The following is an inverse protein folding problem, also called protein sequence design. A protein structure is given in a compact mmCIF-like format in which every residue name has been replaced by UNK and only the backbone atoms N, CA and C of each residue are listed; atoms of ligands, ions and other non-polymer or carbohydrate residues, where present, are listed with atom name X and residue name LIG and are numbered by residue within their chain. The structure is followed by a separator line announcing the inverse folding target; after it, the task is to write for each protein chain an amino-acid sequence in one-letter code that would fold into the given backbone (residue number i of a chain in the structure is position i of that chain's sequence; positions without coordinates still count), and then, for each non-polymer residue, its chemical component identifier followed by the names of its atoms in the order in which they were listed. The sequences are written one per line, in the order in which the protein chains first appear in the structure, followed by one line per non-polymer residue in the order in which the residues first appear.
data_IF_287356326111
#
_entry.id   IF_287356326111
#
_cell.length_a   1.000
_cell.length_b   1.000
_cell.length_c   1.000
_cell.angle_alpha   90.00
_cell.angle_beta   90.00
_cell.angle_gamma   90.00
#
_symmetry.space_group_name_H-M   'P 1'
#
loop_
_entity.id
_entity.type
_entity.pdbx_description
1 polymer ?
#
# COMPACT_ATOMS: atom_id res chain seq x y z
N UNK A 1 -17.97 -15.78 -5.30
CA UNK A 1 -16.89 -15.20 -5.61
C UNK A 1 -15.96 -14.97 -4.73
N UNK A 2 -14.76 -15.52 -4.57
CA UNK A 2 -14.29 -14.91 -3.08
C UNK A 2 -13.78 -13.84 -2.74
N UNK A 3 -14.02 -12.87 -1.61
CA UNK A 3 -13.86 -11.47 -1.32
C UNK A 3 -12.51 -11.59 0.13
N UNK A 4 -12.27 -10.07 -0.10
CA UNK A 4 -10.72 -10.13 1.00
C UNK A 4 -11.22 -10.06 2.51
N UNK A 5 -12.39 -9.90 2.21
CA UNK A 5 -12.84 -10.00 3.82
C UNK A 5 -13.60 -11.60 4.14
N UNK A 6 -13.93 -12.78 2.78
CA UNK A 6 -13.67 -14.07 3.16
C UNK A 6 -12.21 -14.56 3.53
N UNK A 7 -11.05 -13.90 3.09
CA UNK A 7 -9.85 -14.30 3.67
C UNK A 7 -9.09 -13.89 4.67
N UNK A 8 -9.76 -13.13 5.58
CA UNK A 8 -9.25 -12.73 6.71
C UNK A 8 -10.59 -12.82 7.60
N UNK A 9 -11.15 -13.95 7.42
CA UNK A 9 -12.52 -14.72 8.07
C UNK A 9 -11.50 -15.73 8.91
N UNK A 10 -10.98 -16.33 8.69
CA UNK A 10 -9.85 -17.07 9.68
C UNK A 10 -9.18 -17.09 10.31
N UNK A 11 -8.59 -15.56 10.16
CA UNK A 11 -7.78 -14.64 11.25
C UNK A 11 -8.47 -13.59 11.60
N UNK A 12 -9.09 -13.68 12.66
CA UNK A 12 -9.87 -12.78 13.13
C UNK A 12 -8.81 -11.54 14.40
N UNK A 13 -8.84 -10.28 14.19
CA UNK A 13 -8.31 -9.65 15.20
C UNK A 13 -8.97 -9.77 16.12
N UNK A 14 -8.22 -9.24 17.63
CA UNK A 14 -8.63 -8.80 18.66
C UNK A 14 -9.35 -6.79 18.14
N UNK A 15 -10.26 -6.76 19.21
CA UNK A 15 -10.21 -5.46 18.92
C UNK A 15 -9.51 -4.43 19.89
N UNK A 16 -8.76 -4.58 20.51
CA UNK A 16 -7.48 -4.32 20.81
C UNK A 16 -6.42 -3.73 20.11
N UNK A 17 -6.39 -4.84 18.84
CA UNK A 17 -5.41 -4.30 17.60
C UNK A 17 -6.45 -3.88 16.49
N UNK A 18 -7.45 -3.22 16.70
CA UNK A 18 -8.26 -2.95 15.86
C UNK A 18 -8.47 -1.11 16.12
N UNK A 19 -8.90 -0.83 17.42
CA UNK A 19 -9.38 0.47 17.92
C UNK A 19 -8.10 1.27 18.31
N UNK A 20 -7.78 1.99 17.16
CA UNK A 20 -6.85 3.67 17.67
C UNK A 20 -7.08 3.74 19.00
N UNK A 21 -5.48 4.38 19.35
CA UNK A 21 -5.97 5.23 20.62
C UNK A 21 -6.37 6.39 20.33
N UNK A 22 -7.05 7.20 21.25
CA UNK A 22 -7.27 9.16 20.98
C UNK A 22 -6.57 9.45 21.25
N UNK A 23 -5.88 9.66 19.55
CA UNK A 23 -4.11 10.66 19.63
C UNK A 23 -4.49 12.36 20.25
N UNK A 24 -5.71 12.77 20.36
CA UNK A 24 -5.94 14.00 20.78
C UNK A 24 -5.64 13.86 22.54
N UNK A 25 -6.21 12.66 22.68
CA UNK A 25 -5.68 13.37 24.11
C UNK A 25 -4.59 12.60 25.02
N UNK A 26 -3.95 12.38 23.69
CA UNK A 26 -2.35 12.06 24.11
C UNK A 26 -1.68 13.24 24.26
N UNK A 27 -0.91 12.86 25.39
CA UNK A 27 0.44 14.50 25.65
C UNK A 27 1.70 13.64 25.72
N UNK A 28 1.91 12.45 26.12
CA UNK A 28 3.10 11.64 25.96
C UNK A 28 2.86 10.18 25.54
N UNK A 29 3.81 9.67 24.75
CA UNK A 29 3.53 8.74 23.78
C UNK A 29 3.93 7.54 24.95
N UNK A 30 2.49 6.22 24.93
CA UNK A 30 2.50 5.49 25.70
C UNK A 30 3.80 4.52 25.69
N UNK A 31 3.87 3.08 26.57
CA UNK A 31 4.69 2.42 26.51
C UNK A 31 4.15 1.70 25.58
N UNK A 32 2.66 1.41 25.15
CA UNK A 32 2.49 0.15 24.15
C UNK A 32 3.34 0.83 22.81
N UNK A 33 3.68 2.01 22.33
CA UNK A 33 3.65 3.13 21.31
C UNK A 33 4.98 3.00 21.24
N UNK A 34 5.85 2.52 22.21
CA UNK A 34 7.20 3.41 22.52
C UNK A 34 8.11 1.91 21.57
N UNK A 35 8.49 2.21 20.40
CA UNK A 35 9.95 1.08 19.83
C UNK A 35 10.91 1.29 20.39
N UNK A 36 11.93 0.19 19.55
CA UNK A 36 13.07 0.52 20.32
C UNK A 36 13.95 1.27 19.46
N UNK A 37 14.94 1.97 20.46
CA UNK A 37 15.62 3.25 19.44
C UNK A 37 16.59 2.88 18.85
N UNK A 38 17.26 1.52 19.21
CA UNK A 38 18.38 0.94 18.01
C UNK A 38 17.87 -0.13 17.23
N UNK A 39 18.81 -0.48 16.01
CA UNK A 39 18.62 -1.88 15.42
C UNK A 39 17.51 -0.90 14.27
N UNK A 40 17.37 -2.17 13.11
CA UNK A 40 16.64 -2.75 12.27
C UNK A 40 14.90 -2.04 12.34
N UNK A 41 14.70 -1.67 13.42
CA UNK A 41 13.14 -1.65 13.62
C UNK A 41 13.07 -0.23 14.46
N UNK A 42 14.69 0.35 14.71
CA UNK A 42 14.24 1.88 15.23
C UNK A 42 13.69 2.69 14.09
N UNK A 43 12.72 3.64 14.40
CA UNK A 43 12.22 4.82 13.78
C UNK A 43 12.58 6.06 13.51
N UNK A 44 14.20 5.33 14.14
CA UNK A 44 15.25 6.88 13.69
C UNK A 44 15.32 7.26 12.18
N UNK A 45 15.17 8.69 11.52
CA UNK A 45 15.03 9.07 10.78
C UNK A 45 16.57 8.69 10.23
N UNK A 46 16.56 8.05 9.49
CA UNK A 46 18.16 8.13 9.14
C UNK A 46 18.11 9.41 7.83
N UNK A 47 18.38 10.33 8.06
CA UNK A 47 19.09 11.78 7.54
C UNK A 47 20.86 11.27 7.05
N UNK A 48 21.14 10.38 5.96
CA UNK A 48 22.54 10.76 5.66
C UNK A 48 21.94 12.29 4.68
N UNK A 49 22.18 13.74 4.62
CA UNK A 49 22.20 14.92 4.51
C UNK A 49 23.65 14.47 3.60
N UNK A 50 24.95 13.53 3.89
CA UNK A 50 26.06 13.71 3.18
C UNK A 50 25.59 13.44 1.45
N UNK A 51 25.21 14.43 0.88
CA UNK A 51 26.31 14.84 -0.77
C UNK A 51 25.55 14.24 -1.79
N UNK A 52 24.42 12.77 -1.29
CA UNK A 52 23.96 12.44 -2.65
C UNK A 52 22.30 12.13 -2.49
N UNK A 53 21.51 13.24 -3.36
CA UNK A 53 19.78 13.26 -2.79
C UNK A 53 19.71 12.53 -3.86
N UNK A 54 19.45 11.34 -3.64
CA UNK A 54 19.32 9.64 -3.84
C UNK A 54 17.45 10.51 -4.20
N UNK A 55 17.29 10.67 -5.14
CA UNK A 55 15.46 11.07 -5.75
C UNK A 55 14.86 9.40 -6.33
N UNK A 56 13.78 9.57 -5.90
CA UNK A 56 13.42 8.63 -6.90
C UNK A 56 12.70 8.86 -8.19
N UNK A 57 12.73 8.34 -9.05
CA UNK A 57 12.56 8.37 -10.60
C UNK A 57 10.93 8.87 -10.64
N UNK A 58 11.13 9.97 -11.21
CA UNK A 58 9.47 10.64 -11.82
C UNK A 58 9.40 10.34 -12.72
N UNK A 59 8.28 9.40 -13.56
CA UNK A 59 8.09 9.25 -15.05
C UNK A 59 7.11 9.88 -15.56
N UNK A 60 6.98 10.40 -16.76
CA UNK A 60 6.03 11.23 -17.29
C UNK A 60 5.45 9.93 -18.07
N UNK A 61 3.55 10.02 -17.86
CA UNK A 61 3.11 8.49 -18.30
C UNK A 61 2.76 9.05 -19.78
N UNK A 62 2.94 10.68 -20.41
CA UNK A 62 2.57 10.60 -21.68
C UNK A 62 4.12 10.84 -22.36
N UNK A 63 5.17 10.62 -21.72
CA UNK A 63 6.30 9.71 -22.53
C UNK A 63 5.91 8.67 -23.47
N UNK A 64 6.91 9.59 -24.94
CA UNK A 64 6.91 8.00 -25.48
C UNK A 64 7.52 6.95 -25.32
N UNK A 65 8.75 7.32 -23.91
CA UNK A 65 9.38 6.53 -23.65
C UNK A 65 8.59 5.62 -21.75
N UNK A 66 7.70 5.92 -21.96
CA UNK A 66 6.99 5.47 -20.45
C UNK A 66 7.09 4.10 -19.90
N UNK A 67 6.97 3.42 -21.10
CA UNK A 67 6.72 1.75 -21.02
C UNK A 67 8.25 1.31 -20.78
N UNK A 68 9.27 1.64 -21.17
CA UNK A 68 10.86 1.19 -21.09
C UNK A 68 11.03 1.84 -19.97
N UNK A 69 10.51 2.81 -19.57
CA UNK A 69 11.06 3.99 -18.04
C UNK A 69 10.13 3.42 -16.71
N UNK A 70 9.02 2.58 -16.86
CA UNK A 70 8.21 2.41 -15.95
C UNK A 70 8.72 0.66 -16.00
N UNK A 71 8.68 -0.06 -17.07
CA UNK A 71 9.40 -1.63 -16.60
C UNK A 71 10.64 -1.45 -15.51
N UNK A 72 11.60 -0.44 -16.43
CA UNK A 72 13.01 0.05 -15.98
C UNK A 72 12.94 0.09 -14.38
N UNK A 73 12.00 0.88 -14.08
CA UNK A 73 11.90 1.20 -12.57
C UNK A 73 11.83 0.02 -11.40
N UNK A 74 10.47 -0.27 -12.16
CA UNK A 74 10.13 -1.73 -11.58
C UNK A 74 11.11 -2.31 -11.65
N UNK A 75 11.96 -3.36 -12.30
CA UNK A 75 12.70 -3.91 -12.20
C UNK A 75 14.27 -3.51 -11.65
N UNK A 76 14.73 -2.38 -11.28
CA UNK A 76 16.21 -1.78 -10.67
C UNK A 76 15.57 -1.50 -9.37
N UNK A 77 14.17 -1.36 -8.68
CA UNK A 77 13.77 -0.66 -7.75
C UNK A 77 12.56 -1.21 -7.09
N UNK A 78 11.66 -1.29 -7.69
CA UNK A 78 10.17 -1.67 -7.59
C UNK A 78 9.40 -0.53 -6.81
N UNK A 79 10.02 0.39 -6.96
CA UNK A 79 8.98 1.83 -6.55
C UNK A 79 9.70 3.15 -7.58
N UNK A 80 8.83 4.04 -7.80
CA UNK A 80 9.06 5.23 -8.67
C UNK A 80 7.63 6.09 -8.60
N UNK A 81 8.06 7.05 -9.15
CA UNK A 81 6.69 8.11 -8.96
C UNK A 81 6.28 8.79 -10.47
N UNK A 82 5.11 8.64 -10.76
CA UNK A 82 4.51 9.07 -12.19
C UNK A 82 3.61 10.51 -12.08
N UNK A 83 4.38 10.88 -12.86
CA UNK A 83 3.28 12.22 -13.54
C UNK A 83 2.71 11.89 -14.72
N UNK A 84 1.86 13.28 -15.21
CA UNK A 84 1.00 13.38 -16.54
C UNK A 84 -0.19 11.66 -16.49
N UNK A 85 -0.67 11.12 -14.76
CA UNK A 85 -1.14 10.22 -14.53
C UNK A 85 -2.72 9.89 -15.22
N UNK A 86 -3.15 11.65 -15.37
CA UNK A 86 -4.83 11.42 -15.86
C UNK A 86 -5.90 11.90 -14.37
N UNK A 87 -5.18 12.02 -13.40
CA UNK A 87 -6.56 11.87 -12.46
C UNK A 87 -6.01 13.35 -12.00
N UNK A 88 -7.76 14.33 -12.59
CA UNK A 88 -7.75 15.74 -11.94
C UNK A 88 -7.13 16.28 -10.53
N UNK A 89 -6.40 17.34 -10.55
CA UNK A 89 -5.40 17.79 -9.06
C UNK A 89 -7.02 18.32 -8.42
N UNK A 90 -8.07 18.52 -8.94
CA UNK A 90 -9.40 18.94 -8.39
C UNK A 90 -10.06 17.51 -7.14
N UNK A 91 -9.87 17.00 -7.92
CA UNK A 91 -10.04 15.25 -7.23
C UNK A 91 -9.09 14.58 -6.21
N UNK A 92 -7.92 15.26 -6.25
CA UNK A 92 -6.97 14.72 -5.14
C UNK A 92 -6.97 15.50 -3.89
N UNK A 93 -7.16 16.87 -4.56
CA UNK A 93 -7.78 17.84 -2.92
C UNK A 93 -8.93 17.44 -2.96
N UNK A 94 -9.85 17.18 -3.38
CA UNK A 94 -11.77 16.97 -2.68
C UNK A 94 -10.91 15.35 -1.85
N UNK A 95 -10.42 14.77 -2.27
CA UNK A 95 -9.85 13.08 -1.72
C UNK A 95 -8.91 13.54 -0.68
N UNK A 96 -8.29 14.64 0.02
CA UNK A 96 -7.61 14.80 1.11
C UNK A 96 -8.36 15.71 1.55
N UNK A 97 -9.20 16.57 1.52
CA UNK A 97 -10.48 17.46 2.39
C UNK A 97 -11.45 16.64 2.97
N UNK A 98 -11.75 15.58 2.42
CA UNK A 98 -12.65 14.57 2.64
C UNK A 98 -12.04 13.59 3.83
N UNK A 99 -10.74 13.26 3.27
CA UNK A 99 -9.78 12.27 4.45
C UNK A 99 -9.44 12.84 5.45
N UNK A 100 -9.34 14.53 5.17
CA UNK A 100 -9.05 15.34 6.87
C UNK A 100 -10.26 15.76 7.24
N UNK A 101 -11.43 15.94 7.03
CA UNK A 101 -12.90 15.95 7.54
C UNK A 101 -12.97 14.49 8.47
N UNK A 102 -12.85 13.40 7.97
CA UNK A 102 -12.51 12.19 8.30
C UNK A 102 -12.07 11.74 9.62
N UNK A 103 -10.63 12.08 9.58
CA UNK A 103 -9.62 12.40 10.65
C UNK A 103 -9.85 12.85 11.79
N UNK A 104 -10.41 14.42 11.39
CA UNK A 104 -10.85 15.25 12.21
C UNK A 104 -11.74 15.11 13.24
N UNK A 105 -12.63 14.05 13.20
CA UNK A 105 -13.40 13.62 13.52
C UNK A 105 -13.59 13.27 15.25
N UNK A 106 -14.26 13.41 16.01
CA UNK A 106 -13.59 12.70 17.25
C UNK A 106 -14.02 11.18 17.26
N UNK A 107 -13.17 10.55 18.22
CA UNK A 107 -12.85 8.80 18.19
C UNK A 107 -13.76 8.67 18.42
N UNK A 108 -14.93 8.36 19.23
CA UNK A 108 -15.96 8.16 19.48
C UNK A 108 -16.99 8.12 18.15
N UNK A 109 -17.18 9.29 17.41
CA UNK A 109 -17.37 9.23 16.19
C UNK A 109 -17.16 8.21 14.83
N UNK A 110 -14.99 7.96 14.95
CA UNK A 110 -14.94 7.13 13.70
C UNK A 110 -15.01 6.11 14.10
N UNK A 111 -15.14 5.58 15.81
CA UNK A 111 -15.02 3.91 15.76
C UNK A 111 -16.66 3.82 15.62
N UNK A 112 -17.76 4.20 15.39
CA UNK A 112 -18.86 3.60 14.83
C UNK A 112 -18.80 2.88 13.10
N UNK A 113 -17.65 3.15 12.21
CA UNK A 113 -17.25 2.47 11.43
C UNK A 113 -15.94 1.50 11.69
N UNK A 114 -16.07 1.19 12.91
CA UNK A 114 -15.01 0.30 13.21
C UNK A 114 -14.89 -1.01 12.48
N UNK A 115 -14.04 -1.47 12.11
CA UNK A 115 -13.61 -2.62 10.83
C UNK A 115 -14.12 -4.40 12.01
N UNK A 116 -14.93 -4.72 11.63
CA UNK A 116 -14.80 -6.01 12.65
C UNK A 116 -13.86 -7.04 12.27
N UNK A 117 -13.60 -7.23 13.22
CA UNK A 117 -12.27 -8.50 13.52
C UNK A 117 -11.99 -9.28 12.21
N UNK A 118 -12.86 -9.87 11.43
CA UNK A 118 -12.82 -10.72 10.24
C UNK A 118 -12.86 -10.24 9.03
N UNK A 119 -13.30 -8.54 9.02
CA UNK A 119 -13.28 -7.95 7.94
C UNK A 119 -11.98 -7.14 7.44
N UNK A 120 -12.06 -6.81 5.94
CA UNK A 120 -11.42 -5.72 5.18
C UNK A 120 -11.68 -4.36 5.15
N UNK A 121 -12.61 -4.11 5.48
CA UNK A 121 -13.05 -2.47 5.52
C UNK A 121 -13.55 -2.02 6.97
N UNK A 122 -13.32 -0.59 6.96
CA UNK A 122 -13.38 0.16 8.08
C UNK A 122 -12.55 0.89 8.57
N UNK A 123 -12.90 1.65 9.90
CA UNK A 123 -11.85 2.47 10.50
C UNK A 123 -11.17 1.22 11.22
N UNK A 124 -9.99 1.46 12.04
CA UNK A 124 -9.17 0.71 12.92
C UNK A 124 -6.99 1.02 12.30
N UNK A 125 -6.59 0.50 13.31
CA UNK A 125 -5.15 0.45 12.37
C UNK A 125 -4.83 -0.65 11.67
N UNK A 126 -3.20 -0.72 11.22
CA UNK A 126 -2.89 -1.66 10.22
C UNK A 126 -3.30 -3.06 10.63
N UNK A 127 -3.99 -4.00 9.89
CA UNK A 127 -4.06 -5.68 10.25
C UNK A 127 -2.82 -6.03 10.41
N UNK A 128 -1.42 -5.49 10.05
CA UNK A 128 0.09 -6.37 10.31
C UNK A 128 0.01 -5.65 11.78
N UNK A 129 -0.70 -4.95 12.83
CA UNK A 129 -0.51 -4.60 14.30
C UNK A 129 0.09 -5.71 14.63
N UNK A 130 -0.36 -7.31 14.82
CA UNK A 130 -0.19 -8.28 16.05
C UNK A 130 1.10 -8.88 15.63
N UNK A 131 1.65 -8.60 14.32
CA UNK A 131 3.17 -9.43 14.31
C UNK A 131 3.95 -8.23 15.01
N UNK A 132 3.64 -7.27 15.80
CA UNK A 132 4.76 -6.36 16.73
C UNK A 132 4.70 -6.16 17.94
N UNK A 133 5.24 -6.26 18.55
CA UNK A 133 5.38 -6.28 20.50
C UNK A 133 4.59 -4.62 20.38
N UNK A 134 4.74 -3.68 19.52
CA UNK A 134 3.85 -2.31 19.77
C UNK A 134 3.13 -1.73 19.15
N UNK A 135 2.56 -0.70 19.42
CA UNK A 135 1.24 -0.33 18.44
C UNK A 135 2.08 0.88 17.39
N UNK A 136 1.66 1.23 16.07
CA UNK A 136 1.97 1.87 15.19
C UNK A 136 1.24 3.30 15.68
N UNK A 137 1.52 4.15 15.75
CA UNK A 137 1.42 5.55 15.25
C UNK A 137 0.41 5.69 14.48
N UNK A 138 -0.67 5.29 13.98
CA UNK A 138 -1.20 5.63 13.31
C UNK A 138 -3.16 5.33 12.80
N UNK A 139 -3.89 5.66 12.64
CA UNK A 139 -5.45 5.19 12.06
C UNK A 139 -5.95 5.21 10.85
N UNK A 140 -6.44 4.19 10.20
CA UNK A 140 -6.54 4.29 8.90
C UNK A 140 -8.02 3.89 8.75
N UNK A 141 -8.32 4.18 7.70
CA UNK A 141 -9.98 3.95 6.91
C UNK A 141 -9.82 3.19 5.69
N UNK A 142 -10.59 2.08 6.21
CA UNK A 142 -10.11 0.58 4.56
C UNK A 142 -11.23 1.25 3.94
N UNK A 143 -11.51 0.98 2.21
CA UNK A 143 -12.52 0.64 1.64
C UNK A 143 -12.37 -0.02 0.20
N UNK A 144 -13.63 -0.26 -0.16
CA UNK A 144 -13.51 -1.31 -1.06
C UNK A 144 -14.45 -1.25 -1.87
N UNK A 145 -14.75 -0.50 -3.39
CA UNK A 145 -16.05 0.09 -3.90
C UNK A 145 -16.53 0.83 -2.81
N UNK A 146 -17.57 1.29 -2.99
CA UNK A 146 -19.14 2.25 -1.97
C UNK A 146 -18.66 2.50 -0.63
N UNK A 147 -17.44 3.33 0.38
CA UNK A 147 -17.80 3.84 1.41
C UNK A 147 -19.18 3.98 1.96
N UNK A 148 -20.41 3.84 1.26
CA UNK A 148 -21.58 3.90 2.01
C UNK A 148 -22.08 3.89 3.04
N UNK A 149 -21.85 2.35 3.59
CA UNK A 149 -22.64 1.62 4.56
C UNK A 149 -21.61 2.46 6.06
N UNK A 150 -20.02 2.44 5.60
CA UNK A 150 -19.67 2.35 7.00
C UNK A 150 -19.90 4.59 7.31
N UNK A 151 -19.99 5.29 6.05
CA UNK A 151 -20.42 6.85 5.95
C UNK A 151 -21.12 6.95 6.63
N UNK A 152 -22.81 6.27 6.49
CA UNK A 152 -23.70 6.57 7.19
C UNK A 152 -23.61 6.37 8.79
N UNK A 153 -22.73 5.38 9.32
CA UNK A 153 -22.46 5.12 10.87
C UNK A 153 -21.53 6.68 11.27
N UNK A 154 -20.74 7.25 10.38
CA UNK A 154 -19.64 8.51 11.12
C UNK A 154 -20.62 9.37 11.04
N UNK A 155 -21.46 9.83 9.57
CA UNK A 155 -22.24 11.13 9.38
C UNK A 155 -23.26 10.49 9.18
N UNK A 156 -24.43 10.88 10.27
CA UNK A 156 -26.23 10.17 10.01
C UNK A 156 -26.27 11.33 8.91
N UNK A 157 -26.34 12.77 8.75
CA UNK A 157 -26.50 13.31 7.41
C UNK A 157 -24.84 13.84 6.82
N UNK A 158 -24.84 14.61 5.39
CA UNK A 158 -24.25 15.08 4.84
C UNK A 158 -23.13 13.99 4.43
N UNK A 159 -22.88 12.46 4.37
CA UNK A 159 -21.52 11.88 3.68
C UNK A 159 -21.93 11.75 2.10
N UNK A 160 -22.84 12.45 1.33
CA UNK A 160 -22.79 12.14 -0.03
C UNK A 160 -21.42 12.78 -0.37
N UNK A 161 -20.91 14.13 -0.12
CA UNK A 161 -19.16 14.50 -0.65
C UNK A 161 -18.56 13.40 -0.51
N UNK A 162 -18.51 12.70 0.49
CA UNK A 162 -17.29 11.49 0.85
C UNK A 162 -17.35 10.67 -0.04
N UNK A 163 -18.55 10.22 -0.14
CA UNK A 163 -18.63 8.79 -0.99
C UNK A 163 -18.50 9.27 -1.95
N UNK A 164 -19.03 10.39 -2.94
CA UNK A 164 -18.89 10.86 -4.17
C UNK A 164 -17.33 10.80 -4.65
N UNK A 165 -16.61 11.50 -3.86
CA UNK A 165 -15.28 12.00 -4.21
C UNK A 165 -14.45 10.64 -3.75
N UNK A 166 -14.60 9.42 -3.00
CA UNK A 166 -13.85 8.53 -2.35
C UNK A 166 -14.72 7.16 -3.70
N UNK A 167 -15.86 7.21 -4.70
CA UNK A 167 -15.84 6.23 -5.39
C UNK A 167 -15.21 7.28 -6.61
N UNK A 168 -15.52 8.33 -7.33
CA UNK A 168 -14.79 9.11 -8.01
C UNK A 168 -12.83 8.62 -8.58
N UNK A 169 -12.71 8.67 -7.08
CA UNK A 169 -10.80 8.72 -6.78
C UNK A 169 -10.84 6.75 -7.21
N UNK A 170 -11.54 6.07 -6.35
CA UNK A 170 -11.29 4.16 -6.56
C UNK A 170 -11.75 4.30 -8.23
N UNK A 171 -12.07 4.62 -9.08
CA UNK A 171 -12.17 4.55 -10.23
C UNK A 171 -11.10 4.84 -11.46
N UNK A 172 -10.94 6.33 -11.00
CA UNK A 172 -9.68 6.83 -11.25
C UNK A 172 -8.20 6.19 -11.36
N UNK A 173 -8.19 5.86 -9.84
CA UNK A 173 -7.12 4.87 -9.76
C UNK A 173 -6.79 3.05 -10.14
N UNK A 174 -8.30 2.93 -9.98
CA UNK A 174 -8.66 1.86 -10.70
C UNK A 174 -8.02 1.60 -12.60
N UNK A 175 -8.58 2.91 -12.99
CA UNK A 175 -7.99 3.06 -14.49
C UNK A 175 -6.72 3.53 -14.66
N UNK A 176 -6.03 4.03 -13.42
CA UNK A 176 -4.76 4.51 -13.68
C UNK A 176 -3.73 3.06 -13.62
N UNK A 177 -3.87 2.16 -12.54
CA UNK A 177 -3.13 0.64 -12.36
C UNK A 177 -3.66 -0.24 -13.22
N UNK A 178 -4.58 -0.30 -13.98
CA UNK A 178 -4.17 -1.24 -15.54
C UNK A 178 -3.77 -0.51 -16.59
N UNK A 179 -3.54 1.02 -16.63
CA UNK A 179 -2.68 1.55 -17.43
C UNK A 179 -1.51 1.16 -17.16
N UNK A 180 -0.76 1.45 -15.75
CA UNK A 180 0.27 1.43 -15.17
C UNK A 180 0.78 -0.81 -15.71
N UNK A 181 -0.33 -1.56 -15.39
CA UNK A 181 0.08 -2.80 -15.50
C UNK A 181 -0.32 -3.67 -16.62
N UNK A 182 -0.59 -2.60 -17.65
CA UNK A 182 -0.62 -2.95 -19.13
C UNK A 182 0.68 -2.52 -19.46
N UNK A 183 1.46 -1.37 -19.51
CA UNK A 183 2.36 -0.98 -19.75
C UNK A 183 3.79 -2.13 -19.34
N UNK A 184 3.56 -2.59 -18.01
CA UNK A 184 4.41 -3.49 -17.11
C UNK A 184 4.59 -4.22 -17.77
N UNK A 185 3.55 -5.28 -18.59
CA UNK A 185 3.31 -6.62 -18.85
C UNK A 185 3.86 -6.18 -20.36
N UNK A 186 3.65 -5.19 -21.05
CA UNK A 186 4.21 -4.60 -22.61
C UNK A 186 5.88 -4.56 -22.63
N UNK A 187 6.50 -4.09 -21.44
CA UNK A 187 7.59 -4.42 -21.23
C UNK A 187 8.12 -5.18 -21.10
N UNK A 188 7.73 -6.45 -20.74
CA UNK A 188 8.09 -7.87 -20.02
C UNK A 188 8.04 -8.62 -21.35
N UNK A 189 7.15 -8.39 -22.49
CA UNK A 189 6.82 -8.83 -23.93
C UNK A 189 5.99 -9.90 -23.60
N UNK A 190 4.43 -9.61 -22.16
CA UNK A 190 3.80 -10.79 -22.24
C UNK A 190 2.44 -10.61 -22.82
N UNK A 191 2.00 -10.97 -23.73
CA UNK A 191 0.56 -10.83 -24.64
C UNK A 191 -0.46 -11.96 -23.93
N UNK A 192 -1.39 -11.34 -24.47
CA UNK A 192 -2.69 -11.95 -23.64
C UNK A 192 -2.85 -13.14 -23.73
N UNK A 193 -2.21 -14.14 -24.97
CA UNK A 193 -1.30 -15.47 -24.54
C UNK A 193 -0.51 -16.44 -23.74
N UNK A 194 -0.37 -15.45 -22.78
CA UNK A 194 0.84 -15.50 -22.03
C UNK A 194 -0.13 -15.85 -20.31
N UNK A 195 -1.56 -14.86 -20.30
CA UNK A 195 -2.00 -14.50 -19.03
C UNK A 195 -3.83 -14.70 -19.07
N UNK A 196 -4.40 -15.63 -18.69
CA UNK A 196 -5.83 -15.11 -18.67
C UNK A 196 -6.06 -13.63 -18.46
N UNK A 197 -6.20 -12.49 -19.38
CA UNK A 197 -6.48 -11.41 -19.29
C UNK A 197 -7.97 -11.31 -18.92
N UNK A 198 -8.62 -11.99 -19.63
CA UNK A 198 -10.17 -11.54 -19.45
C UNK A 198 -10.89 -12.01 -17.85
N UNK A 199 -10.13 -13.02 -17.40
CA UNK A 199 -10.20 -13.05 -15.62
C UNK A 199 -9.52 -12.21 -14.94
N UNK A 200 -8.40 -11.91 -15.13
CA UNK A 200 -7.50 -11.10 -14.55
C UNK A 200 -8.37 -9.58 -14.15
N UNK A 201 -9.20 -9.02 -15.73
CA UNK A 201 -9.50 -8.03 -15.28
C UNK A 201 -11.21 -7.96 -15.23
N UNK A 202 -11.83 -9.22 -15.00
CA UNK A 202 -12.93 -9.24 -14.87
C UNK A 202 -13.72 -8.97 -13.49
N UNK A 203 -12.72 -9.19 -12.26
CA UNK A 203 -13.00 -8.46 -10.47
C UNK A 203 -12.11 -8.24 -9.98
N UNK A 204 -10.61 -7.36 -10.59
CA UNK A 204 -9.80 -6.90 -9.96
C UNK A 204 -10.13 -7.30 -8.11
N UNK A 205 -9.42 -7.38 -7.37
CA UNK A 205 -9.35 -7.18 -5.67
C UNK A 205 -8.60 -5.75 -5.59
N UNK A 206 -9.41 -4.74 -5.50
CA UNK A 206 -8.63 -3.58 -4.73
C UNK A 206 -9.12 -2.85 -3.53
N UNK A 207 -8.55 -2.09 -3.16
CA UNK A 207 -8.79 -1.41 -1.60
C UNK A 207 -8.20 -0.12 -1.72
N UNK A 208 -8.80 1.39 -1.81
CA UNK A 208 -8.73 2.19 -0.85
C UNK A 208 -8.15 2.62 0.13
N UNK A 209 -6.81 2.87 0.96
CA UNK A 209 -6.55 2.91 2.29
C UNK A 209 -6.34 4.46 2.59
N UNK A 210 -7.09 4.97 3.83
CA UNK A 210 -6.81 6.44 4.12
C UNK A 210 -5.88 6.47 4.91
N UNK A 211 -4.65 6.44 5.15
CA UNK A 211 -3.91 6.66 6.37
C UNK A 211 -3.88 7.54 7.00
N UNK A 212 -4.01 7.95 7.99
CA UNK A 212 -3.88 9.26 9.22
C UNK A 212 -2.57 8.51 10.27
N UNK A 213 -1.84 9.89 10.15
CA UNK A 213 -0.54 9.69 11.28
C UNK A 213 -0.31 11.01 12.06
N UNK A 214 -0.65 11.12 13.43
CA UNK A 214 -0.89 12.16 13.73
C UNK A 214 0.21 12.64 14.38
N UNK A 215 0.51 14.06 14.83
CA UNK A 215 1.53 14.83 15.13
C UNK A 215 2.26 13.94 16.51
N UNK A 216 3.92 13.59 16.27
CA UNK A 216 3.86 13.19 17.53
C UNK A 216 5.02 13.72 18.65
N UNK A 217 4.67 13.69 20.34
CA UNK A 217 4.99 14.41 20.76
C UNK A 217 6.78 13.90 20.19
N UNK A 218 7.66 12.91 20.63
CA UNK A 218 8.55 12.05 20.26
C UNK A 218 8.46 11.23 18.81
N UNK A 219 8.88 11.76 17.85
CA UNK A 219 8.64 10.46 16.79
C UNK A 219 9.93 9.64 16.49
N UNK A 220 10.57 9.91 17.68
CA UNK A 220 12.25 9.07 17.66
C UNK A 220 11.79 8.03 18.38
N UNK A 221 10.95 7.82 18.99
CA UNK A 221 10.49 6.55 19.86
C UNK A 221 8.60 5.63 19.12
N UNK A 222 8.54 6.39 18.13
CA UNK A 222 7.26 5.82 17.35
C UNK A 222 7.28 5.52 16.23
N UNK A 223 6.92 4.30 15.72
CA UNK A 223 6.49 3.74 14.17
C UNK A 223 5.54 4.29 13.90
N UNK A 224 4.93 5.33 12.66
CA UNK A 224 3.95 5.55 12.01
C UNK A 224 3.62 4.29 11.32
N UNK A 225 4.02 3.53 10.25
CA UNK A 225 3.81 2.11 10.43
C UNK A 225 5.50 1.21 9.35
N UNK A 226 5.10 -0.05 10.10
CA UNK A 226 5.92 -1.49 10.12
C UNK A 226 6.81 -1.52 9.22
N UNK A 227 7.89 -1.92 8.90
CA UNK A 227 8.58 -2.16 7.91
C UNK A 227 7.28 -3.65 6.87
N UNK A 228 6.75 -3.67 5.85
CA UNK A 228 6.12 -4.43 5.24
C UNK A 228 6.57 -4.39 3.61
N UNK A 229 5.72 -5.01 2.96
CA UNK A 229 5.75 -5.72 1.33
C UNK A 229 3.93 -5.20 1.14
N UNK A 230 3.72 -4.73 0.25
CA UNK A 230 2.43 -5.06 -0.19
C UNK A 230 2.10 -5.80 -1.24
N UNK A 231 0.94 -6.79 -0.64
CA UNK A 231 0.38 -7.89 -1.38
C UNK A 231 0.04 -8.10 -2.78
N UNK A 232 -0.43 -7.22 -3.34
CA UNK A 232 -1.12 -7.09 -4.63
C UNK A 232 -0.03 -6.68 -5.71
N UNK A 233 -0.67 -6.72 -6.74
CA UNK A 233 0.50 -6.39 -7.69
C UNK A 233 1.00 -4.74 -7.98
N UNK A 234 0.09 -3.89 -7.48
CA UNK A 234 0.53 -2.44 -7.39
C UNK A 234 0.07 -1.77 -6.50
N UNK A 235 0.84 -0.98 -5.81
CA UNK A 235 0.17 -0.05 -4.94
C UNK A 235 0.13 1.38 -5.23
N UNK A 236 -0.69 2.49 -5.48
CA UNK A 236 -0.67 3.47 -6.10
C UNK A 236 -1.03 4.45 -4.82
N UNK A 237 0.27 5.24 -4.21
CA UNK A 237 -0.07 5.99 -3.67
C UNK A 237 0.26 7.68 -3.55
N UNK A 238 -1.19 8.47 -2.74
CA UNK A 238 -1.16 9.78 -2.82
C UNK A 238 -0.50 10.18 -1.94
N UNK A 239 0.25 10.97 -1.80
CA UNK A 239 0.88 11.89 -0.37
C UNK A 239 1.05 13.31 -0.53
N UNK A 240 0.58 14.29 0.51
CA UNK A 240 0.48 15.72 0.66
C UNK A 240 2.05 15.76 0.84
N UNK A 241 2.59 17.10 -0.20
CA UNK A 241 3.84 17.06 -0.10
C UNK A 241 4.69 18.22 1.23
N UNK A 242 3.90 18.00 2.03
CA UNK A 242 4.06 18.74 3.82
C UNK A 242 4.62 18.04 4.43
N UNK A 243 5.02 16.81 4.49
CA UNK A 243 5.31 15.73 5.59
C UNK A 243 5.73 14.44 4.79
N UNK A 244 7.37 14.47 5.34
CA UNK A 244 8.20 13.65 5.12
C UNK A 244 7.89 11.96 5.92
N UNK A 245 7.96 10.84 5.53
CA UNK A 245 7.54 10.12 6.14
C UNK A 245 7.84 8.52 5.69
N UNK A 246 7.47 8.57 4.38
CA UNK A 246 7.99 7.35 3.93
C UNK A 246 9.02 6.92 3.34
N UNK A 247 9.86 5.80 3.83
CA UNK A 247 10.98 5.26 3.65
C UNK A 247 10.73 3.68 2.68
N UNK A 248 12.02 3.54 2.19
CA UNK A 248 11.68 2.21 1.73
C UNK A 248 13.07 2.22 1.95
N UNK A 249 13.39 0.58 1.82
CA UNK A 249 14.71 -0.29 2.20
C UNK A 249 15.39 -0.35 1.10
N UNK A 250 16.65 -0.22 0.83
CA UNK A 250 17.60 -0.57 -0.25
C UNK A 250 18.63 -1.04 -0.24
N UNK A 251 19.02 -2.09 -0.39
CA UNK A 251 20.18 -3.08 -0.37
C UNK A 251 21.41 -2.01 -0.43
N UNK A 252 22.55 -2.35 0.77
CA UNK A 252 23.78 -1.24 0.94
C UNK A 252 23.33 0.19 0.88
N UNK A 253 22.17 0.89 0.89
CA UNK A 253 22.29 2.09 1.60
C UNK A 253 20.59 2.15 2.94
N UNK A 254 20.11 0.71 3.15
CA UNK A 254 19.24 0.68 3.92
C UNK A 254 18.64 2.08 3.85
N UNK A 255 17.30 2.43 4.78
CA UNK A 255 16.01 2.94 4.79
C UNK A 255 16.53 4.38 4.05
N UNK A 256 16.14 4.32 3.02
CA UNK A 256 15.86 6.08 1.95
C UNK A 256 14.56 6.59 1.95
N UNK A 257 14.79 7.80 2.51
CA UNK A 257 13.22 8.52 2.45
C UNK A 257 12.58 8.79 1.05
N UNK A 258 11.74 8.60 0.79
CA UNK A 258 10.88 9.37 -0.41
C UNK A 258 10.80 10.78 -0.26
N UNK A 259 10.94 11.25 -1.01
CA UNK A 259 10.42 12.85 -1.20
C UNK A 259 9.23 12.71 -2.21
N UNK A 260 8.09 13.56 -1.37
CA UNK A 260 6.76 13.80 -2.40
C UNK A 260 6.91 14.86 -3.52
N UNK A 261 7.12 14.84 -4.77
CA UNK A 261 6.62 15.71 -5.97
C UNK A 261 5.54 16.07 -5.53
N UNK A 262 5.46 17.37 -6.08
CA UNK A 262 3.94 18.35 -6.68
C UNK A 262 3.27 17.18 -7.72
N UNK A 263 2.02 16.62 -7.37
CA UNK A 263 0.91 16.60 -8.45
C UNK A 263 1.36 14.87 -9.20
N UNK A 264 2.16 14.56 -8.02
CA UNK A 264 3.14 12.86 -8.56
C UNK A 264 2.16 12.24 -7.48
N UNK A 265 2.39 10.75 -8.15
CA UNK A 265 2.21 9.18 -7.32
C UNK A 265 3.32 8.75 -7.46
N UNK A 266 3.06 7.95 -5.81
CA UNK A 266 4.27 6.95 -6.25
C UNK A 266 3.86 5.42 -6.53
N UNK A 267 4.09 4.99 -7.13
CA UNK A 267 4.10 3.43 -7.40
C UNK A 267 4.96 2.62 -6.80
N UNK A 268 4.56 1.58 -5.83
CA UNK A 268 4.97 0.42 -5.45
C UNK A 268 5.05 -0.77 -6.19
N UNK A 269 5.98 -1.71 -6.54
CA UNK A 269 5.29 -2.73 -7.15
C UNK A 269 5.44 -4.13 -5.46
N UNK A 270 3.82 -4.32 -5.64
CA UNK A 270 4.00 -5.77 -4.39
C UNK A 270 4.39 -6.92 -5.14
N UNK A 271 3.76 -7.82 -4.28
CA UNK A 271 4.40 -9.27 -4.01
C UNK A 271 3.93 -10.18 -5.22
N UNK A 272 2.69 -10.25 -5.68
CA UNK A 272 2.20 -10.44 -6.61
C UNK A 272 2.54 -10.42 -8.13
N UNK A 273 2.87 -9.37 -8.15
CA UNK A 273 3.65 -8.82 -9.52
C UNK A 273 5.33 -9.20 -9.22
N UNK A 274 5.83 -9.28 -8.28
CA UNK A 274 7.17 -10.04 -8.03
C UNK A 274 7.50 -11.72 -8.32
N UNK A 275 6.30 -11.84 -7.70
CA UNK A 275 6.10 -13.69 -7.77
C UNK A 275 5.57 -14.11 -9.51
N UNK A 276 4.72 -12.97 -10.32
CA UNK A 276 4.62 -13.41 -11.74
C UNK A 276 5.46 -12.79 -12.43
N UNK A 277 6.34 -11.75 -11.99
CA UNK A 277 7.98 -11.84 -12.84
C UNK A 277 9.23 -12.30 -12.60
N UNK A 278 8.61 -13.69 -11.97
CA UNK A 278 9.98 -14.78 -11.27
C UNK A 278 10.65 -13.96 -10.55
N UNK A 279 10.44 -13.02 -9.53
CA UNK A 279 11.46 -12.11 -9.23
C UNK A 279 12.46 -11.12 -9.71
N UNK A 280 12.23 -10.98 -11.12
CA UNK A 280 12.51 -9.98 -11.84
C UNK A 280 12.05 -8.68 -11.47
N UNK A 281 11.33 -8.36 -10.68
CA UNK A 281 10.62 -7.17 -10.27
C UNK A 281 10.35 -7.17 -8.96
N UNK A 282 11.49 -6.55 -7.63
CA UNK A 282 11.45 -6.95 -6.50
C UNK A 282 9.81 -6.13 -5.93
N UNK A 283 9.27 -6.93 -4.80
CA UNK A 283 8.70 -6.02 -4.08
C UNK A 283 9.30 -5.80 -2.78
N UNK A 284 9.21 -4.26 -2.60
CA UNK A 284 9.76 -3.42 -1.99
C UNK A 284 9.35 -2.93 -0.55
N UNK A 285 10.08 -3.50 0.41
CA UNK A 285 10.06 -3.52 1.52
C UNK A 285 10.27 -1.38 1.77
N UNK A 286 8.88 -1.07 2.67
CA UNK A 286 8.66 0.03 2.83
C UNK A 286 7.51 0.19 4.01
N UNK A 287 8.09 1.80 4.85
CA UNK A 287 7.43 1.89 6.19
C UNK A 287 7.23 3.48 6.28
N UNK A 288 6.77 3.78 7.36
CA UNK A 288 6.43 4.81 7.83
C UNK A 288 7.06 5.32 8.60
N UNK A 289 7.87 6.45 9.33
CA UNK A 289 8.27 7.52 9.86
C UNK A 289 6.70 8.60 10.53
N UNK A 290 7.01 8.84 11.52
CA UNK A 290 6.05 10.37 12.40
C UNK A 290 6.47 11.48 11.86
N UNK A 291 6.13 12.41 12.70
CA UNK A 291 6.43 13.90 12.25
C UNK A 291 6.22 14.34 13.57
N UNK A 292 7.18 15.26 14.10
CA UNK A 292 6.54 16.43 15.43
C UNK A 292 5.56 17.40 15.64
N UNK A 293 5.81 17.97 13.87
CA UNK A 293 5.41 19.05 13.70
C UNK A 293 3.90 19.40 13.41
N UNK A 294 3.97 17.88 11.80
CA UNK A 294 2.87 17.71 10.74
C UNK A 294 2.34 16.40 10.74
N UNK A 295 0.73 16.65 10.96
CA UNK A 295 0.36 15.57 10.54
C UNK A 295 0.13 15.13 9.13
N UNK A 296 0.27 13.73 9.44
CA UNK A 296 0.45 13.18 7.97
C UNK A 296 -0.61 12.62 7.37
N UNK A 297 -0.74 12.70 6.16
CA UNK A 297 -2.23 11.94 5.19
C UNK A 297 -2.06 11.33 4.21
N UNK A 298 -1.73 10.33 3.71
CA UNK A 298 -1.49 9.83 2.09
C UNK A 298 -2.84 8.37 2.15
N UNK A 299 -3.28 8.36 0.76
CA UNK A 299 -4.04 7.34 0.22
C UNK A 299 -3.64 6.33 -0.34
N UNK A 300 -3.50 5.16 0.16
CA UNK A 300 -2.85 4.24 -0.74
C UNK A 300 -4.01 3.33 -1.48
N UNK A 301 -3.95 3.09 -2.81
CA UNK A 301 -4.73 2.44 -3.70
C UNK A 301 -4.48 0.75 -4.00
N UNK A 302 -4.80 -0.20 -3.53
CA UNK A 302 -4.19 -1.36 -3.83
C UNK A 302 -5.07 -2.06 -5.06
N UNK A 303 -3.87 -2.80 -5.59
CA UNK A 303 -4.44 -3.39 -7.02
C UNK A 303 -4.05 -4.59 -7.29
N UNK A 304 -4.81 -5.58 -7.28
CA UNK A 304 -4.81 -6.79 -7.59
C UNK A 304 -5.68 -7.60 -8.67
N UNK A 305 -5.28 -9.18 -9.07
CA UNK A 305 -5.90 -10.07 -9.21
C UNK A 305 -7.25 -10.35 -8.91
N UNK A 306 -7.93 -11.05 -9.30
CA UNK A 306 -9.11 -11.55 -8.16
C UNK A 306 -8.77 -12.83 -7.21
N UNK A 307 -9.73 -12.92 -6.02
CA UNK A 307 -9.23 -13.55 -4.50
C UNK A 307 -9.14 -15.06 -5.80
N UNK A 308 -9.83 -15.66 -6.57
CA UNK A 308 -9.44 -17.36 -6.60
C UNK A 308 -8.27 -17.50 -8.01
N UNK A 309 -7.88 -15.92 -8.41
CA UNK A 309 -6.77 -15.95 -9.50
C UNK A 309 -5.67 -16.70 -8.73
N UNK A 310 -4.84 -18.24 -9.80
CA UNK A 310 -3.63 -18.32 -9.19
C UNK A 310 -2.76 -17.43 -9.95
N UNK A 311 -1.78 -16.90 -8.84
CA UNK A 311 -0.63 -16.23 -9.46
C UNK A 311 0.75 -17.10 -9.40
N UNK A 312 1.97 -16.96 -10.30
CA UNK A 312 2.86 -17.84 -10.33
C UNK A 312 3.82 -17.23 -11.55
N UNK A 313 4.92 -17.70 -11.80
CA UNK A 313 5.85 -17.24 -12.36
C UNK A 313 5.21 -17.74 -13.89
N UNK A 314 4.87 -16.38 -14.54
CA UNK A 314 5.20 -16.36 -16.12
C UNK A 314 5.73 -16.82 -16.96
N UNK A 315 5.08 -18.19 -17.82
CA UNK A 315 5.91 -19.42 -18.44
C UNK A 315 7.14 -18.84 -18.85
N UNK A 316 6.66 -17.80 -20.13
CA UNK A 316 7.29 -17.09 -21.43
C UNK A 316 8.40 -16.59 -20.35
N UNK A 317 8.53 -15.90 -18.88
CA UNK A 317 9.44 -15.24 -18.81
C UNK A 317 10.40 -16.28 -17.92
N UNK A 318 10.37 -17.83 -18.00
CA UNK A 318 11.44 -18.29 -17.84
C UNK A 318 11.90 -18.84 -19.01
N UNK A 319 11.52 -18.38 -20.30
CA UNK A 319 12.42 -19.22 -21.76
C UNK A 319 13.26 -17.73 -21.92
N UNK A 320 14.06 -17.74 -21.41
CA UNK A 320 15.28 -16.59 -22.11
C UNK A 320 16.18 -17.04 -22.93
N UNK A 321 16.43 -16.80 -24.01
CA UNK A 321 17.54 -16.90 -25.05
C UNK A 321 17.93 -18.05 -25.00
N UNK A 322 16.96 -19.32 -25.46
CA UNK A 322 17.23 -20.53 -25.34
C UNK A 322 17.61 -21.21 -24.33
N UNK A 323 17.71 -20.64 -23.14
CA UNK A 323 17.79 -21.53 -21.49
C UNK A 323 16.64 -21.19 -20.89
N UNK A 324 15.89 -22.32 -20.48
CA UNK A 324 15.32 -22.44 -19.46
C UNK A 324 15.35 -22.09 -18.04
N UNK A 325 15.05 -20.96 -17.49
CA UNK A 325 15.07 -20.41 -16.30
C UNK A 325 13.95 -20.69 -15.19
N UNK A 326 14.41 -21.80 -13.54
CA UNK A 326 14.03 -22.19 -12.98
C UNK A 326 12.62 -21.31 -12.80
N UNK A 327 11.81 -22.03 -12.41
CA UNK A 327 10.77 -21.01 -11.55
C UNK A 327 10.77 -20.74 -10.30
N UNK A 328 10.99 -19.63 -9.70
CA UNK A 328 11.25 -19.43 -8.02
C UNK A 328 10.23 -19.43 -7.12
N UNK A 329 8.97 -19.75 -7.59
CA UNK A 329 8.00 -19.51 -6.64
C UNK A 329 6.95 -20.75 -7.30
N UNK A 330 6.30 -21.41 -6.15
CA UNK A 330 4.93 -22.37 -6.49
C UNK A 330 3.88 -21.13 -6.75
N UNK A 331 3.00 -21.69 -7.60
CA UNK A 331 1.95 -21.17 -7.96
C UNK A 331 0.86 -21.26 -6.76
N UNK A 332 0.43 -20.79 -6.26
CA UNK A 332 -0.90 -19.91 -5.35
C UNK A 332 -2.20 -19.12 -6.04
N UNK A 333 -3.28 -19.39 -5.04
CA UNK A 333 -4.16 -18.38 -5.19
C UNK A 333 -4.61 -17.48 -4.48
N UNK A 334 -4.28 -15.98 -4.82
CA UNK A 334 -4.71 -15.30 -3.87
C UNK A 334 -4.94 -14.87 -2.89
N UNK A 335 -6.04 -15.86 -2.98
CA UNK A 335 -6.86 -15.97 -1.76
C UNK A 335 -5.76 -16.69 -0.03
N UNK A 336 -5.18 -17.68 -0.88
CA UNK A 336 -4.75 -18.82 -0.04
C UNK A 336 -3.11 -17.78 0.55
N UNK A 337 -2.23 -17.00 -0.37
CA UNK A 337 -1.47 -16.20 -0.12
C UNK A 337 -1.89 -15.21 0.90
N UNK A 338 -3.19 -14.38 0.58
CA UNK A 338 -3.43 -13.25 1.29
C UNK A 338 -3.78 -13.94 2.86
N UNK A 339 -4.56 -15.35 3.35
CA UNK A 339 -4.35 -15.67 4.23
C UNK A 339 -2.99 -16.20 5.16
N UNK A 340 -2.20 -16.76 4.19
CA UNK A 340 -0.91 -16.76 4.21
C UNK A 340 0.00 -15.96 4.81
N UNK A 341 -0.11 -14.78 4.37
CA UNK A 341 0.75 -13.12 5.01
C UNK A 341 -0.04 -12.68 5.77
N UNK A 342 -1.23 -12.88 6.36
CA UNK A 342 -1.98 -12.59 7.46
C UNK A 342 -1.66 -13.31 8.81
N UNK A 343 -0.87 -14.94 8.69
CA UNK A 343 -0.52 -15.21 9.55
C UNK A 343 1.15 -15.15 9.31
N UNK A 344 1.68 -14.73 8.76
CA UNK A 344 3.05 -15.10 8.38
C UNK A 344 4.10 -13.88 8.17
N UNK A 345 3.25 -12.67 7.92
CA UNK A 345 3.79 -11.57 7.45
C UNK A 345 4.25 -11.34 6.16
N UNK A 346 5.85 -10.99 6.38
CA UNK A 346 6.80 -11.04 5.04
C UNK A 346 7.18 -12.11 4.81
N UNK A 347 7.12 -13.33 6.34
CA UNK A 347 7.59 -14.91 5.71
C UNK A 347 6.97 -15.75 4.25
N UNK A 348 5.77 -14.75 4.33
CA UNK A 348 4.64 -15.61 3.25
C UNK A 348 5.59 -15.76 1.90
N UNK A 349 5.78 -14.78 1.55
CA UNK A 349 6.61 -14.61 0.15
C UNK A 349 7.92 -15.95 0.12
N UNK A 350 8.95 -16.09 1.18
CA UNK A 350 9.69 -17.23 1.75
C UNK A 350 9.14 -18.18 1.42
N UNK A 351 7.76 -18.80 2.07
CA UNK A 351 7.11 -19.74 2.47
C UNK A 351 6.80 -20.17 0.70
N UNK A 352 6.42 -19.67 -0.24
CA UNK A 352 6.36 -20.28 -1.75
C UNK A 352 7.27 -20.04 -2.70
N UNK A 353 8.79 -19.83 -2.19
CA UNK A 353 9.81 -20.15 -2.72
C UNK A 353 10.14 -21.66 -2.59
N UNK A 354 10.90 -21.81 -4.10
CA UNK A 354 11.03 -22.98 -4.70
C UNK A 354 12.65 -22.98 -4.26
N UNK A 355 12.85 -24.44 -3.87
CA UNK A 355 14.52 -24.11 -2.81
C UNK A 355 15.49 -24.56 -4.04
#
# INVERSE_FOLDING_TARGET
MATLSEAYTETPLHLQHIIPIDFDSVKEVPESHSWPRSGDESPRRILSLDGDHFSLPAIDLDSPDAIKMVGHACKVMGIFQVTNHGIPSSLLREVESQAWQFFSLPAIAKVRAVRSPGGATGYGVARMTPFFNKFMWHEGFTMMGSPLEHAREVWPHGYGKFCEAMEDYQDKMKALSERLLAMILKYLGISEHDIDWPRLRSNPCSALQLNSYPQCPDPGQVMGLAPHTDTFFLTILHQKDSAHGLQFHREGRGWVPVFPMDGALVVNVGDMLHIMSNAMFPSVVHRVITNEKRHRLSMGYFYGPPMDFRVGPIHRLMQTSGQEVAARFRSITVKDYVQMKAKNLDKALSMIRIR
#
